data_IF_137249683015
#
_entry.id   IF_137249683015
#
_cell.length_a   1.000
_cell.length_b   1.000
_cell.length_c   1.000
_cell.angle_alpha   90.00
_cell.angle_beta   90.00
_cell.angle_gamma   90.00
#
_symmetry.space_group_name_H-M   'P 1'
#
loop_
_entity.id
_entity.type
_entity.pdbx_description
1 polymer ?
#
# COMPACT_ATOMS: atom_id res chain seq x y z
N UNK A 1 2.90 -44.36 -26.91
CA UNK A 1 2.26 -43.80 -26.51
C UNK A 1 1.77 -44.25 -25.49
N UNK A 2 1.46 -43.34 -24.37
CA UNK A 2 0.95 -41.74 -24.50
C UNK A 2 0.14 -41.49 -22.87
N UNK A 3 0.51 -41.21 -21.76
CA UNK A 3 -0.19 -40.99 -20.66
C UNK A 3 0.44 -39.47 -20.17
N UNK A 4 -0.83 -38.70 -20.20
CA UNK A 4 -0.85 -37.68 -19.55
C UNK A 4 -1.49 -37.57 -18.43
N UNK A 5 -0.80 -37.59 -17.26
CA UNK A 5 -1.25 -37.40 -15.93
C UNK A 5 -1.86 -35.50 -15.92
N UNK A 6 -2.84 -35.61 -15.56
CA UNK A 6 -3.41 -34.30 -15.27
C UNK A 6 -3.23 -34.21 -13.75
N UNK A 7 -2.16 -32.82 -13.67
CA UNK A 7 -2.22 -32.25 -12.27
C UNK A 7 -2.98 -31.38 -12.17
N UNK A 8 -4.33 -31.44 -11.83
CA UNK A 8 -4.91 -30.58 -10.93
C UNK A 8 -4.58 -30.21 -9.37
N UNK A 9 -3.98 -29.12 -9.91
CA UNK A 9 -2.84 -28.48 -8.36
C UNK A 9 -4.19 -27.88 -7.46
N UNK A 10 -4.81 -28.45 -6.50
CA UNK A 10 -5.66 -27.55 -5.82
C UNK A 10 -5.01 -26.78 -4.93
N UNK A 11 -4.91 -25.51 -5.14
CA UNK A 11 -4.27 -24.25 -4.15
C UNK A 11 -4.72 -24.81 -3.03
N UNK A 12 -4.06 -25.27 -1.73
CA UNK A 12 -4.41 -25.04 -0.32
C UNK A 12 -5.00 -24.08 0.04
N UNK A 13 -6.58 -23.97 0.56
CA UNK A 13 -7.42 -22.97 1.05
C UNK A 13 -6.46 -22.09 2.34
N UNK A 14 -5.11 -21.47 2.31
CA UNK A 14 -4.54 -20.81 2.95
C UNK A 14 -3.90 -20.05 2.23
N UNK A 15 -3.88 -19.61 1.09
CA UNK A 15 -3.42 -18.75 -0.12
C UNK A 15 -4.33 -17.27 0.05
N UNK A 16 -5.42 -17.27 0.84
CA UNK A 16 -6.47 -16.44 0.56
C UNK A 16 -6.61 -15.56 1.38
N UNK A 17 -6.01 -16.05 2.63
CA UNK A 17 -5.89 -15.12 4.20
C UNK A 17 -4.96 -14.09 4.10
N UNK A 18 -4.77 -12.80 3.22
CA UNK A 18 -4.69 -11.94 3.68
C UNK A 18 -4.51 -10.69 4.21
N UNK A 19 -4.44 -10.19 4.50
CA UNK A 19 -5.33 -8.77 5.52
C UNK A 19 -5.93 -8.19 4.78
N UNK A 20 -7.21 -7.79 4.71
CA UNK A 20 -8.04 -7.24 3.81
C UNK A 20 -8.50 -5.97 4.26
N UNK A 21 -8.44 -4.77 3.52
CA UNK A 21 -9.80 -3.49 4.63
C UNK A 21 -10.65 -4.18 5.08
N UNK A 22 -10.90 -4.23 6.53
CA UNK A 22 -12.04 -5.24 6.61
C UNK A 22 -13.50 -5.29 5.73
N UNK A 23 -13.26 -6.52 5.34
CA UNK A 23 -14.06 -6.41 4.25
C UNK A 23 -15.86 -6.80 4.27
N UNK A 24 -15.75 -6.31 5.46
CA UNK A 24 -17.10 -6.16 6.25
C UNK A 24 -17.78 -4.65 6.90
N UNK A 25 -16.77 -3.65 6.20
CA UNK A 25 -16.71 -2.27 7.13
C UNK A 25 -16.78 -1.10 5.66
N UNK A 26 -17.46 -0.30 6.34
CA UNK A 26 -17.53 1.20 5.76
C UNK A 26 -15.69 1.25 5.48
N UNK A 27 -15.38 1.88 4.15
CA UNK A 27 -14.16 2.79 4.15
C UNK A 27 -14.49 3.94 2.99
N UNK A 28 -13.12 4.74 3.41
CA UNK A 28 -13.17 6.14 2.88
C UNK A 28 -12.33 6.23 1.59
N UNK A 29 -12.93 6.69 0.60
CA UNK A 29 -12.20 6.85 -0.67
C UNK A 29 -11.90 8.67 -0.87
N UNK A 30 -10.77 8.39 -0.68
CA UNK A 30 -9.96 9.85 -0.86
C UNK A 30 -9.52 10.07 -2.10
N UNK A 31 -9.61 10.77 -3.14
CA UNK A 31 -9.33 11.37 -4.22
C UNK A 31 -7.44 11.67 -4.33
N UNK A 32 -6.99 10.47 -4.56
CA UNK A 32 -5.68 10.15 -4.42
C UNK A 32 -4.64 11.38 -4.92
N UNK A 33 -3.16 11.72 -4.20
CA UNK A 33 -2.46 12.49 -4.37
C UNK A 33 -1.83 12.78 -6.15
N UNK A 34 -1.56 13.52 -6.50
CA UNK A 34 -1.15 13.69 -7.85
C UNK A 34 0.33 13.30 -8.23
N UNK A 35 1.40 12.89 -6.76
CA UNK A 35 2.28 11.90 -6.97
C UNK A 35 2.28 11.74 -5.64
N UNK A 36 3.93 10.74 -5.48
CA UNK A 36 3.94 10.09 -3.86
C UNK A 36 4.91 11.05 -3.09
N UNK A 37 5.47 12.26 -3.75
CA UNK A 37 5.81 12.97 -2.94
C UNK A 37 5.21 14.26 -1.95
N UNK A 38 3.97 14.45 -2.43
CA UNK A 38 2.59 14.66 -2.01
C UNK A 38 2.21 14.04 -0.93
N UNK A 39 1.90 12.55 -1.39
CA UNK A 39 1.43 11.48 -0.19
C UNK A 39 2.38 11.75 1.07
N UNK A 40 3.72 11.13 0.94
CA UNK A 40 4.38 11.13 1.72
C UNK A 40 4.69 12.17 2.51
N UNK A 41 4.80 13.46 2.03
CA UNK A 41 4.51 15.02 2.78
C UNK A 41 3.00 14.36 3.60
N UNK A 42 2.18 14.39 3.10
CA UNK A 42 0.48 14.59 3.96
C UNK A 42 1.06 13.19 4.70
N UNK A 43 1.46 12.05 4.49
CA UNK A 43 1.55 11.24 5.78
C UNK A 43 2.52 11.78 7.15
N UNK A 44 3.23 12.60 6.78
CA UNK A 44 4.01 12.93 8.05
C UNK A 44 3.41 13.60 9.07
N UNK A 45 3.47 12.61 10.60
CA UNK A 45 2.92 13.02 11.47
C UNK A 45 1.40 12.66 11.66
N UNK A 46 0.36 12.00 10.83
CA UNK A 46 -0.86 11.21 10.57
C UNK A 46 -0.67 9.86 10.98
N UNK A 47 -0.03 9.44 10.65
CA UNK A 47 0.13 7.71 10.94
C UNK A 47 0.51 7.58 12.36
N UNK A 48 -0.21 6.60 12.46
CA UNK A 48 0.31 5.77 14.29
C UNK A 48 1.80 5.54 13.60
N UNK A 49 2.68 5.13 15.64
CA UNK A 49 3.48 4.59 16.08
C UNK A 49 3.23 3.04 15.06
N UNK A 50 4.57 2.80 14.95
CA UNK A 50 4.83 1.62 14.21
C UNK A 50 4.18 1.23 13.20
N UNK A 51 3.55 1.80 12.35
CA UNK A 51 2.73 2.00 11.27
C UNK A 51 4.33 1.28 9.58
N UNK A 52 4.01 0.85 8.80
CA UNK A 52 4.65 0.18 8.04
C UNK A 52 4.06 0.77 6.48
N UNK A 53 4.86 1.41 5.66
CA UNK A 53 4.62 1.49 4.31
C UNK A 53 5.41 0.23 3.33
N UNK A 54 4.13 -0.17 2.67
CA UNK A 54 4.52 -1.43 1.92
C UNK A 54 4.32 -1.26 0.07
N UNK A 55 5.25 -1.18 -1.00
CA UNK A 55 5.66 -0.78 -1.85
C UNK A 55 5.48 -1.88 -2.54
N UNK A 56 4.83 -1.82 -4.30
CA UNK A 56 4.74 -3.21 -4.77
C UNK A 56 4.97 -3.17 -6.04
N UNK A 57 5.55 -3.82 -7.22
CA UNK A 57 5.53 -3.87 -8.22
C UNK A 57 6.36 -2.92 -8.93
N UNK A 58 7.15 -1.78 -8.52
CA UNK A 58 8.16 -0.74 -9.00
C UNK A 58 9.26 -1.20 -9.42
N UNK A 59 9.77 -0.16 -10.27
CA UNK A 59 10.87 -0.62 -10.95
C UNK A 59 11.71 0.37 -10.66
N UNK A 60 12.45 0.26 -9.37
CA UNK A 60 13.20 1.10 -8.50
C UNK A 60 14.64 1.05 -9.55
N UNK A 61 15.23 2.57 -9.35
CA UNK A 61 16.81 2.77 -9.77
C UNK A 61 17.54 2.46 -8.47
N UNK A 62 18.97 2.69 -8.59
CA UNK A 62 20.07 2.63 -7.85
C UNK A 62 20.26 3.51 -6.53
N UNK A 63 19.41 4.93 -7.12
CA UNK A 63 18.68 5.20 -5.51
C UNK A 63 17.84 5.13 -5.21
N UNK A 64 16.93 4.35 -5.02
CA UNK A 64 15.67 4.00 -4.65
C UNK A 64 15.82 2.78 -4.29
N UNK A 65 17.10 1.62 -4.76
CA UNK A 65 16.85 0.58 -4.54
C UNK A 65 18.19 1.05 -2.77
N UNK A 66 18.79 1.82 -2.79
CA UNK A 66 20.26 1.84 -1.84
C UNK A 66 19.07 2.55 -0.51
N UNK A 67 18.31 3.61 -0.82
CA UNK A 67 16.97 4.30 0.14
C UNK A 67 16.30 2.64 0.59
N UNK A 68 16.00 1.34 -0.35
CA UNK A 68 15.08 0.52 0.61
C UNK A 68 16.05 -0.40 0.89
N UNK A 69 17.49 -0.98 0.68
CA UNK A 69 18.44 -1.45 1.47
C UNK A 69 18.58 -0.82 2.63
N UNK A 70 18.67 0.41 2.76
CA UNK A 70 18.58 1.33 3.50
C UNK A 70 17.74 1.46 5.36
N UNK A 71 16.44 1.01 4.89
CA UNK A 71 15.46 1.14 5.62
C UNK A 71 14.12 -0.28 6.01
N UNK A 72 15.13 -1.25 4.55
CA UNK A 72 14.24 -2.63 4.86
C UNK A 72 13.28 -3.17 6.07
N UNK A 73 12.62 -3.48 6.32
CA UNK A 73 11.97 -4.43 7.45
C UNK A 73 11.87 -5.90 6.77
N UNK A 74 12.03 -7.01 7.56
CA UNK A 74 11.57 -8.10 7.15
C UNK A 74 10.23 -8.24 7.33
N UNK A 75 9.60 -8.69 6.33
CA UNK A 75 8.45 -8.76 6.11
C UNK A 75 7.37 -8.95 7.21
N UNK A 76 6.84 -8.17 7.85
CA UNK A 76 6.01 -8.17 8.85
C UNK A 76 4.56 -8.75 9.11
N UNK A 77 3.75 -8.61 8.40
CA UNK A 77 2.68 -9.31 8.01
C UNK A 77 2.23 -10.03 6.41
N UNK A 78 1.21 -10.61 7.07
CA UNK A 78 0.85 -11.18 5.66
C UNK A 78 0.10 -10.62 4.58
N UNK A 79 0.71 -9.39 4.26
CA UNK A 79 0.03 -8.72 3.14
C UNK A 79 -0.36 -9.54 1.48
N UNK A 80 -2.11 -9.51 1.71
CA UNK A 80 -2.64 -10.60 0.85
C UNK A 80 -1.50 -10.48 -1.05
N UNK A 81 -0.81 -10.70 -1.11
CA UNK A 81 0.19 -10.18 -2.63
C UNK A 81 -0.93 -10.16 -3.54
N UNK A 82 -1.16 -9.33 -4.22
CA UNK A 82 -2.26 -9.37 -5.13
C UNK A 82 -1.73 -10.05 -6.38
N UNK A 83 -0.97 -10.74 -6.66
CA UNK A 83 0.07 -11.26 -7.84
C UNK A 83 0.39 -12.34 -7.15
N UNK A 84 -0.18 -13.77 -8.02
CA UNK A 84 0.16 -15.16 -7.14
C UNK A 84 1.35 -15.59 -8.02
N UNK A 85 1.93 -14.77 -9.33
CA UNK A 85 2.62 -15.21 -10.43
C UNK A 85 3.38 -14.18 -11.56
N UNK A 86 4.19 -13.84 -11.85
CA UNK A 86 5.92 -13.74 -11.16
C UNK A 86 5.47 -13.15 -9.43
N UNK A 87 6.62 -13.50 -9.26
CA UNK A 87 6.34 -13.38 -7.34
C UNK A 87 6.68 -11.34 -7.44
N UNK A 88 5.81 -10.75 -6.79
CA UNK A 88 6.06 -9.39 -6.87
C UNK A 88 7.12 -8.83 -5.97
N UNK A 89 7.51 -7.75 -6.62
CA UNK A 89 8.62 -6.81 -6.01
C UNK A 89 8.15 -6.53 -4.47
N UNK A 90 8.52 -6.81 -3.61
CA UNK A 90 7.71 -5.98 -2.55
C UNK A 90 8.66 -5.26 -1.48
N UNK A 91 8.53 -4.67 -1.03
CA UNK A 91 9.49 -3.69 -0.05
C UNK A 91 8.58 -3.14 1.40
N UNK A 92 9.36 -3.48 2.29
CA UNK A 92 8.56 -3.13 3.59
C UNK A 92 9.20 -1.84 4.66
N UNK A 93 9.25 -1.16 4.77
CA UNK A 93 9.74 0.30 5.11
C UNK A 93 8.93 0.92 6.26
N UNK A 94 9.86 1.21 7.26
CA UNK A 94 8.76 1.85 8.64
C UNK A 94 8.36 3.03 7.93
N UNK A 95 7.35 3.61 8.47
CA UNK A 95 6.45 5.04 8.11
C UNK A 95 6.98 5.98 9.54
N UNK A 96 8.44 5.88 9.45
CA UNK A 96 9.14 6.69 10.74
C UNK A 96 9.28 8.27 9.75
N UNK A 97 9.25 9.47 10.28
CA UNK A 97 9.76 10.67 9.97
C UNK A 97 11.14 10.93 8.94
N UNK A 98 11.95 10.04 9.54
CA UNK A 98 12.99 9.81 8.91
C UNK A 98 12.74 9.37 7.27
N UNK A 99 12.28 8.28 7.24
CA UNK A 99 12.29 7.48 6.00
C UNK A 99 10.99 8.43 5.09
N UNK A 100 9.47 8.81 5.94
CA UNK A 100 9.10 10.10 5.13
C UNK A 100 9.62 10.67 4.44
N UNK A 101 10.62 11.72 4.89
CA UNK A 101 11.43 13.05 4.05
C UNK A 101 12.43 12.62 3.42
N UNK A 102 13.06 11.20 3.98
CA UNK A 102 14.22 11.01 3.02
C UNK A 102 13.70 10.27 1.52
N UNK A 103 12.50 9.45 1.88
CA UNK A 103 11.52 9.28 0.57
C UNK A 103 11.10 10.16 -0.48
N UNK A 104 10.66 11.26 0.04
CA UNK A 104 9.33 12.48 -0.70
C UNK A 104 10.46 13.24 -1.17
N UNK A 105 12.16 13.18 -0.62
CA UNK A 105 13.42 13.93 -1.64
C UNK A 105 13.89 13.16 -2.49
N UNK A 106 13.77 12.01 -2.38
CA UNK A 106 14.32 11.19 -3.31
C UNK A 106 13.35 11.28 -4.98
N UNK A 107 11.63 10.96 -4.39
CA UNK A 107 10.68 11.50 -5.35
C UNK A 107 10.67 12.30 -5.85
N UNK A 108 11.07 13.65 -5.31
CA UNK A 108 11.02 14.80 -6.20
C UNK A 108 11.55 14.62 -7.74
N UNK A 109 12.75 13.75 -7.98
CA UNK A 109 13.27 13.81 -9.28
C UNK A 109 13.28 12.21 -9.94
N UNK A 110 12.24 11.14 -9.68
CA UNK A 110 11.54 10.05 -10.11
C UNK A 110 10.38 10.14 -10.62
N UNK A 111 9.99 9.30 -11.41
CA UNK A 111 8.82 9.03 -11.98
C UNK A 111 8.01 8.30 -10.97
N UNK A 112 6.91 7.93 -10.76
CA UNK A 112 6.15 7.38 -9.49
C UNK A 112 5.88 5.98 -10.02
N UNK A 113 5.77 5.21 -11.20
CA UNK A 113 5.72 3.76 -11.17
C UNK A 113 7.57 2.89 -10.67
N UNK A 114 8.27 4.33 -10.88
CA UNK A 114 9.76 3.38 -10.15
C UNK A 114 9.92 3.10 -8.81
N UNK A 115 8.43 3.66 -8.16
CA UNK A 115 8.70 3.01 -6.56
C UNK A 115 7.51 2.24 -6.68
N UNK A 116 6.62 2.31 -6.66
CA UNK A 116 5.64 1.29 -6.86
C UNK A 116 4.15 1.46 -7.72
N UNK A 117 3.70 0.48 -7.89
CA UNK A 117 2.28 0.55 -8.65
C UNK A 117 1.09 0.52 -7.96
N UNK A 118 1.49 -0.79 -6.53
CA UNK A 118 0.49 -0.61 -5.54
C UNK A 118 1.32 0.02 -4.18
N UNK A 119 0.36 0.94 -3.58
CA UNK A 119 0.84 1.26 -2.41
C UNK A 119 0.22 0.92 -0.81
N UNK A 120 1.06 0.83 0.20
CA UNK A 120 -0.24 -0.10 1.22
C UNK A 120 0.48 0.52 2.66
N UNK A 121 -0.07 1.14 3.39
CA UNK A 121 0.33 1.26 4.87
C UNK A 121 -0.59 0.74 5.65
N UNK A 122 0.24 -0.12 6.61
CA UNK A 122 -0.53 -0.95 7.51
C UNK A 122 -0.07 -0.94 9.26
N UNK A 123 -0.52 -1.41 10.36
CA UNK A 123 0.01 -1.46 11.61
C UNK A 123 -0.52 -2.63 12.13
N UNK A 124 0.73 -3.76 12.52
CA UNK A 124 0.46 -4.92 12.67
C UNK A 124 -0.68 -5.96 11.60
N UNK A 125 -1.37 -5.84 11.94
CA UNK A 125 -2.44 -7.09 11.13
C UNK A 125 -3.70 -5.89 10.40
N UNK A 126 -3.52 -4.69 10.99
CA UNK A 126 -4.89 -3.40 9.96
C UNK A 126 -4.24 -2.54 9.14
N UNK A 127 -4.40 -3.03 8.29
CA UNK A 127 -4.67 -2.07 6.90
C UNK A 127 -4.84 -0.42 7.55
N UNK A 128 -4.30 0.09 7.15
CA UNK A 128 -4.87 1.76 7.41
C UNK A 128 -4.96 2.51 5.77
N UNK A 129 -4.14 2.30 5.03
CA UNK A 129 -4.42 3.06 3.68
C UNK A 129 -4.05 1.57 2.75
N UNK A 130 -5.22 1.51 1.51
CA UNK A 130 -4.63 0.64 0.25
C UNK A 130 -4.59 1.79 -0.86
N UNK A 131 -3.79 1.50 -1.96
CA UNK A 131 -3.68 2.10 -3.03
C UNK A 131 -3.34 1.29 -4.62
N UNK A 132 -4.29 0.56 -4.47
CA UNK A 132 -4.10 -0.30 -5.91
C UNK A 132 -3.92 0.75 -7.18
N UNK A 133 -3.75 -0.01 -7.77
CA UNK A 133 -3.07 1.03 -9.04
C UNK A 133 -2.90 2.64 -8.64
N UNK A 134 -1.66 2.93 -8.24
CA UNK A 134 -1.53 4.26 -8.01
C UNK A 134 -1.93 5.25 -8.77
N UNK A 135 -2.27 6.12 -8.57
CA UNK A 135 -2.82 7.40 -9.50
C UNK A 135 -4.15 6.95 -10.77
N UNK A 136 -4.33 5.63 -10.64
CA UNK A 136 -5.49 5.43 -11.53
C UNK A 136 -6.81 4.87 -10.51
N UNK A 137 -6.36 4.86 -9.45
CA UNK A 137 -7.52 4.59 -8.38
C UNK A 137 -7.39 5.83 -7.61
N UNK A 138 -9.03 5.62 -6.37
CA UNK A 138 -8.96 6.43 -5.43
C UNK A 138 -8.09 5.33 -4.51
N UNK A 139 -7.23 6.26 -3.50
CA UNK A 139 -6.95 5.97 -2.48
C UNK A 139 -7.92 5.52 -1.17
N UNK A 140 -7.59 4.03 -0.94
CA UNK A 140 -8.60 3.35 0.37
C UNK A 140 -8.18 3.56 2.39
N UNK A 141 -8.94 4.45 2.25
CA UNK A 141 -8.36 4.12 4.23
C UNK A 141 -9.17 3.44 4.81
N UNK A 142 -8.98 2.51 5.82
CA UNK A 142 -9.74 1.98 6.53
C UNK A 142 -11.15 2.88 7.22
N UNK A 143 -12.05 2.24 7.17
CA UNK A 143 -13.47 2.73 7.95
C UNK A 143 -13.21 3.12 10.01
N UNK A 144 -11.83 2.37 10.05
CA UNK A 144 -11.73 2.51 11.68
C UNK A 144 -11.08 3.71 11.78
N UNK A 145 -10.88 4.55 10.60
CA UNK A 145 -10.09 5.69 10.73
C UNK A 145 -11.22 6.76 10.70
N UNK A 146 -11.44 7.81 11.82
CA UNK A 146 -11.95 9.02 12.24
C UNK A 146 -12.53 10.10 11.39
N UNK A 147 -13.62 10.29 10.57
CA UNK A 147 -13.76 11.29 9.65
C UNK A 147 -12.66 12.50 9.91
N UNK A 148 -12.64 13.51 11.02
CA UNK A 148 -11.80 14.34 10.84
C UNK A 148 -10.63 14.07 10.80
N UNK A 149 -9.61 12.81 11.02
CA UNK A 149 -8.37 12.46 10.35
C UNK A 149 -8.12 12.05 9.02
N UNK A 150 -9.25 11.48 8.14
CA UNK A 150 -9.46 11.46 6.54
C UNK A 150 -9.17 12.55 6.19
N UNK A 151 -10.17 13.99 6.43
CA UNK A 151 -10.66 15.05 6.39
C UNK A 151 -9.31 15.96 6.30
N UNK A 152 -8.84 15.73 7.15
CA UNK A 152 -7.25 16.16 7.42
C UNK A 152 -5.93 15.64 6.92
N UNK A 153 -6.47 14.29 6.45
CA UNK A 153 -5.39 13.93 4.82
C UNK A 153 -5.24 14.13 3.83
N UNK A 154 -6.38 14.32 3.67
CA UNK A 154 -7.10 15.06 2.20
C UNK A 154 -6.91 15.92 2.38
N UNK A 155 -7.54 17.14 2.87
CA UNK A 155 -7.07 18.42 2.75
C UNK A 155 -5.17 18.63 2.49
N UNK A 156 -4.18 17.91 3.33
CA UNK A 156 -3.31 18.19 3.08
C UNK A 156 -2.13 17.50 1.29
N UNK A 157 -3.42 16.57 1.09
CA UNK A 157 -3.37 16.14 -0.48
C UNK A 157 -4.25 17.08 -1.45
N UNK A 158 -4.96 18.37 -0.97
CA UNK A 158 -5.65 18.81 -2.58
C UNK A 158 -7.20 18.21 -2.69
N UNK A 159 -7.25 16.95 -1.93
CA UNK A 159 -7.91 15.83 -2.10
C UNK A 159 -9.80 16.30 -1.60
N UNK A 160 -10.68 15.30 -2.10
CA UNK A 160 -12.23 15.28 -1.62
C UNK A 160 -12.03 14.09 -1.13
N UNK A 161 -12.88 13.71 0.06
CA UNK A 161 -13.58 12.43 0.43
C UNK A 161 -14.82 11.67 -0.30
N UNK A 162 -14.85 10.72 0.22
CA UNK A 162 -15.98 10.08 -0.11
C UNK A 162 -16.37 8.95 0.87
N UNK A 163 -17.34 8.69 1.70
CA UNK A 163 -17.57 7.28 1.99
C UNK A 163 -17.88 6.62 1.17
N UNK A 164 -17.86 5.09 1.54
CA UNK A 164 -18.19 3.88 0.67
C UNK A 164 -18.67 3.08 1.82
N UNK A 165 -19.24 2.19 1.38
CA UNK A 165 -19.87 0.96 2.39
C UNK A 165 -19.58 -0.52 1.39
N UNK A 166 -18.71 -1.22 1.43
CA UNK A 166 -18.97 -2.40 0.61
C UNK A 166 -20.56 -3.57 1.04
N UNK A 167 -21.01 -3.17 -0.41
CA UNK A 167 -22.23 -4.05 -0.17
C UNK A 167 -22.11 -5.47 0.71
N UNK A 168 -22.93 -5.71 1.76
CA UNK A 168 -22.33 -6.83 2.15
C UNK A 168 -23.10 -8.21 1.08
N UNK A 169 -22.28 -9.08 0.95
CA UNK A 169 -22.91 -10.03 -0.29
C UNK A 169 -24.00 -10.87 0.44
#
# INVERSE_FOLDING_TARGET
MGWVARLSGAGSKEEGDGIRLDGAGAYWEVEGPRSFTVLLVALRGWLPDGAVMCFEDGSPDAELRAFMAGYSLPKQSHVPIGTIWPKPLVFHVPASEAALVELARIMERHAEPELAIHFHVYRQETWLLQWYDAFSAPLLLSGSIPREKVEVLACRMGGRIREAIEPAD
#
